data_IF_613679684424
#
_entry.id   IF_613679684424
#
_cell.length_a   1.000
_cell.length_b   1.000
_cell.length_c   1.000
_cell.angle_alpha   90.00
_cell.angle_beta   90.00
_cell.angle_gamma   90.00
#
_symmetry.space_group_name_H-M   'P 1'
#
loop_
_entity.id
_entity.type
_entity.pdbx_description
1 polymer ?
#
# COMPACT_ATOMS: atom_id res chain seq x y z
N UNK A 1 8.32 1.17 12.65
CA UNK A 1 8.91 2.24 13.51
C UNK A 1 9.06 3.94 12.70
N UNK A 2 8.87 4.06 11.50
CA UNK A 2 8.43 5.41 10.90
C UNK A 2 7.39 6.07 11.01
N UNK A 3 6.43 4.96 10.74
CA UNK A 3 4.60 5.04 11.13
C UNK A 3 4.06 4.90 12.52
N UNK A 4 4.95 4.42 13.56
CA UNK A 4 4.52 4.69 14.62
C UNK A 4 4.90 5.93 15.21
N UNK A 5 6.03 6.17 14.63
CA UNK A 5 6.94 7.60 15.33
C UNK A 5 5.90 8.80 14.88
N UNK A 6 5.99 8.35 13.95
CA UNK A 6 4.64 9.83 13.25
C UNK A 6 3.55 10.31 13.42
N UNK A 7 2.79 9.02 13.99
CA UNK A 7 1.53 8.80 15.17
C UNK A 7 1.15 8.77 16.29
N UNK A 8 2.96 8.90 17.02
CA UNK A 8 2.99 8.69 18.83
C UNK A 8 1.64 7.33 19.21
N UNK A 9 1.88 6.10 18.34
CA UNK A 9 0.47 5.43 18.48
C UNK A 9 1.60 3.94 17.67
N UNK A 10 2.24 2.99 19.24
CA UNK A 10 2.80 2.26 18.65
C UNK A 10 1.45 0.92 17.84
N UNK A 11 0.44 1.31 17.99
CA UNK A 11 -0.90 0.11 17.40
C UNK A 11 -1.19 0.86 16.49
N UNK A 12 -1.14 1.81 15.44
CA UNK A 12 -1.66 2.69 14.20
C UNK A 12 -0.54 2.39 13.32
N UNK A 13 1.15 1.96 14.24
CA UNK A 13 1.89 1.75 13.83
C UNK A 13 1.91 0.03 12.92
N UNK A 14 1.63 -0.82 14.12
CA UNK A 14 1.27 -2.27 13.77
C UNK A 14 0.06 -2.51 12.67
N UNK A 15 -1.21 -1.62 12.89
CA UNK A 15 -2.45 -1.63 12.25
C UNK A 15 -1.67 -1.78 10.62
N UNK A 16 -0.92 -0.21 10.00
CA UNK A 16 -0.53 0.16 8.94
C UNK A 16 0.38 -1.00 8.28
N UNK A 17 1.08 -2.30 9.22
CA UNK A 17 1.67 -3.14 8.89
C UNK A 17 0.99 -4.26 7.79
N UNK A 18 -0.02 -4.36 8.50
CA UNK A 18 -0.92 -5.34 7.78
C UNK A 18 -1.59 -4.87 6.11
N UNK A 19 -1.66 -4.24 5.53
CA UNK A 19 -2.20 -3.88 4.39
C UNK A 19 -1.05 -3.54 3.55
N UNK A 20 0.77 -3.41 3.97
CA UNK A 20 1.80 -3.07 3.46
C UNK A 20 2.47 -4.77 3.45
N UNK A 21 1.90 -5.41 4.00
CA UNK A 21 2.71 -6.44 4.08
C UNK A 21 1.50 -7.73 2.81
N UNK A 22 0.70 -6.99 2.42
CA UNK A 22 -0.14 -8.03 1.46
C UNK A 22 0.77 -7.77 0.25
N UNK A 23 0.79 -6.84 -0.41
CA UNK A 23 1.16 -6.70 -1.43
C UNK A 23 3.20 -7.72 -1.68
N UNK A 24 3.63 -7.86 -0.97
CA UNK A 24 4.77 -8.54 -0.64
C UNK A 24 4.38 -10.34 -0.46
N UNK A 25 3.53 -10.36 0.20
CA UNK A 25 2.82 -12.02 0.21
C UNK A 25 2.49 -12.00 -0.85
N UNK A 26 1.44 -11.50 -1.47
CA UNK A 26 0.86 -11.53 -3.10
C UNK A 26 2.30 -11.49 -4.44
N UNK A 27 3.44 -10.71 -4.33
CA UNK A 27 4.58 -11.03 -5.19
C UNK A 27 5.25 -12.50 -4.83
N UNK A 28 5.34 -12.42 -3.52
CA UNK A 28 6.44 -13.50 -3.58
C UNK A 28 5.21 -15.25 -3.79
N UNK A 29 4.09 -14.85 -3.77
CA UNK A 29 3.24 -15.85 -3.95
C UNK A 29 2.95 -16.16 -5.26
N UNK A 30 2.90 -14.93 -6.31
CA UNK A 30 2.78 -15.16 -7.57
C UNK A 30 4.28 -15.58 -8.20
N UNK A 31 5.52 -15.40 -7.78
CA UNK A 31 6.97 -16.01 -7.97
C UNK A 31 6.35 -17.25 -7.80
N UNK A 32 5.98 -17.98 -6.37
CA UNK A 32 6.40 -19.29 -6.46
C UNK A 32 5.32 -19.98 -7.59
N UNK A 33 3.80 -19.32 -7.97
CA UNK A 33 3.33 -20.14 -8.76
C UNK A 33 3.73 -20.19 -10.03
N UNK A 34 4.67 -18.72 -10.54
CA UNK A 34 5.33 -19.00 -11.90
C UNK A 34 6.39 -19.80 -12.18
N UNK A 35 6.97 -20.38 -10.63
CA UNK A 35 8.77 -20.82 -10.86
C UNK A 35 9.44 -19.89 -10.74
N UNK A 36 9.54 -18.78 -10.26
CA UNK A 36 10.26 -17.43 -10.57
C UNK A 36 11.41 -17.62 -9.05
N UNK A 37 12.84 -17.68 -9.63
CA UNK A 37 13.76 -17.84 -8.34
C UNK A 37 13.56 -16.37 -7.44
N UNK A 38 13.77 -16.43 -6.15
CA UNK A 38 14.24 -15.27 -5.57
C UNK A 38 15.48 -14.88 -5.70
N UNK A 39 15.79 -14.08 -6.15
CA UNK A 39 17.21 -13.50 -6.40
C UNK A 39 17.52 -11.83 -5.81
N UNK A 40 18.28 -11.14 -6.02
CA UNK A 40 18.56 -10.15 -5.56
C UNK A 40 17.45 -8.81 -6.10
N UNK A 41 17.17 -9.11 -7.74
CA UNK A 41 16.32 -8.40 -8.14
C UNK A 41 15.18 -8.63 -7.35
N UNK A 42 14.52 -9.53 -7.31
CA UNK A 42 13.22 -10.11 -6.16
C UNK A 42 12.95 -9.59 -5.22
N UNK A 43 14.29 -9.39 -4.46
CA UNK A 43 14.33 -8.81 -2.81
C UNK A 43 14.16 -6.96 -2.97
N UNK A 44 14.94 -6.70 -4.47
CA UNK A 44 15.17 -5.24 -4.30
C UNK A 44 13.13 -4.86 -4.51
N UNK A 45 12.49 -5.30 -5.02
CA UNK A 45 10.89 -5.50 -5.86
C UNK A 45 10.50 -5.30 -4.21
N UNK A 46 10.47 -6.03 -3.41
CA UNK A 46 9.68 -6.18 -2.19
C UNK A 46 10.28 -4.73 -1.14
N UNK A 47 11.15 -4.42 -1.69
CA UNK A 47 12.01 -3.14 -0.82
C UNK A 47 11.27 -1.85 -1.25
N UNK A 48 10.99 -1.89 -2.99
CA UNK A 48 10.73 -0.50 -3.81
C UNK A 48 8.58 -0.68 -3.61
N UNK A 49 8.34 -1.67 -3.10
CA UNK A 49 7.08 -1.89 -3.43
C UNK A 49 6.84 -1.90 -1.49
N UNK A 50 7.29 -2.20 -0.83
CA UNK A 50 7.02 -2.00 1.00
C UNK A 50 7.18 -0.13 0.67
N UNK A 51 7.83 0.36 0.24
CA UNK A 51 8.65 1.77 0.21
C UNK A 51 7.15 3.03 -0.26
N UNK A 52 6.83 2.05 -1.37
CA UNK A 52 5.43 2.66 -2.17
C UNK A 52 4.29 2.82 -1.48
N UNK A 53 3.72 1.90 -1.04
CA UNK A 53 2.58 1.16 -0.27
C UNK A 53 2.45 1.92 1.23
N UNK A 54 3.79 1.90 1.99
CA UNK A 54 3.73 3.04 3.18
C UNK A 54 3.41 4.46 3.10
N UNK A 55 4.21 4.63 2.02
CA UNK A 55 3.41 6.16 1.80
C UNK A 55 2.20 6.53 1.60
N UNK A 56 1.64 5.27 0.67
CA UNK A 56 -0.31 5.35 0.55
C UNK A 56 -0.93 5.55 1.66
N UNK A 57 0.20 4.72 2.45
CA UNK A 57 -0.83 4.25 4.23
C UNK A 57 -0.73 5.67 4.76
N UNK A 58 0.21 6.32 5.23
CA UNK A 58 1.01 7.36 5.90
C UNK A 58 -0.45 8.43 5.44
N UNK A 59 -0.55 8.61 4.03
CA UNK A 59 -1.36 9.71 3.36
C UNK A 59 -2.86 9.87 4.06
N UNK A 60 -2.89 8.10 3.97
CA UNK A 60 -4.91 7.61 3.81
C UNK A 60 -4.76 8.01 5.23
N UNK A 61 -4.05 7.19 6.38
CA UNK A 61 -4.00 7.71 7.80
C UNK A 61 -4.47 8.92 8.49
N UNK A 62 -3.34 9.81 7.49
CA UNK A 62 -3.00 11.46 7.83
C UNK A 62 -4.28 12.15 7.80
N UNK A 63 -5.12 11.92 6.43
CA UNK A 63 -6.21 11.86 6.34
C UNK A 63 -7.41 11.79 6.94
N UNK A 64 -7.47 10.52 7.79
CA UNK A 64 -8.56 9.82 8.21
C UNK A 64 -8.39 10.72 10.06
N UNK A 65 -7.19 10.88 10.46
CA UNK A 65 -7.24 11.65 11.91
C UNK A 65 -7.61 12.87 11.33
N UNK A 66 -7.06 13.98 10.50
CA UNK A 66 -7.49 15.16 10.61
C UNK A 66 -9.01 14.83 10.54
N UNK A 67 -9.99 14.25 9.79
CA UNK A 67 -11.11 14.70 9.79
C UNK A 67 -11.83 14.14 10.75
N UNK A 68 -11.23 12.97 11.73
CA UNK A 68 -11.75 12.92 13.42
C UNK A 68 -11.26 14.12 14.18
N UNK A 69 -10.00 14.67 13.86
CA UNK A 69 -9.84 16.47 14.58
C UNK A 69 -10.72 17.16 14.37
N UNK A 70 -11.37 17.10 13.15
CA UNK A 70 -12.56 17.95 13.27
C UNK A 70 -13.38 17.91 13.44
N UNK A 71 -14.17 16.48 13.90
CA UNK A 71 -15.32 16.09 14.98
C UNK A 71 -16.05 15.53 14.22
N UNK A 72 -15.54 14.84 13.08
CA UNK A 72 -16.28 14.03 12.02
C UNK A 72 -16.38 12.42 12.59
N UNK A 73 -17.55 11.52 12.75
CA UNK A 73 -17.71 10.17 13.34
C UNK A 73 -17.18 9.63 12.30
N UNK A 74 -16.78 8.39 13.10
CA UNK A 74 -16.10 7.34 11.99
C UNK A 74 -16.50 6.98 10.83
N UNK A 75 -17.62 7.01 10.34
CA UNK A 75 -17.98 6.84 8.90
C UNK A 75 -18.07 8.06 8.27
N UNK A 76 -18.46 8.97 8.66
CA UNK A 76 -18.26 10.82 7.61
C UNK A 76 -16.35 10.72 7.74
N UNK A 77 -16.19 10.59 8.92
CA UNK A 77 -14.24 10.72 8.42
C UNK A 77 -13.93 9.36 7.45
N UNK A 78 -14.14 8.02 7.36
CA UNK A 78 -13.61 7.37 6.90
C UNK A 78 -14.10 7.67 4.79
N UNK A 79 -14.88 7.98 4.89
CA UNK A 79 -16.18 8.46 3.48
C UNK A 79 -15.01 9.70 3.21
N UNK A 80 -15.08 10.93 3.60
CA UNK A 80 -14.35 12.19 3.56
C UNK A 80 -12.94 11.79 2.93
N UNK A 81 -12.29 11.01 3.61
CA UNK A 81 -11.06 10.85 3.75
C UNK A 81 -10.81 9.86 2.63
N UNK A 82 -11.88 8.56 2.00
CA UNK A 82 -11.55 8.13 1.11
C UNK A 82 -12.48 8.86 -0.47
N UNK A 83 -13.00 10.12 -0.80
CA UNK A 83 -13.11 10.79 -1.79
C UNK A 83 -12.10 11.69 -1.95
N UNK A 84 -11.30 12.17 -1.05
CA UNK A 84 -9.80 13.14 -1.10
C UNK A 84 -8.82 12.07 -1.42
N UNK A 85 -7.92 11.74 0.00
CA UNK A 85 -6.91 11.07 0.18
C UNK A 85 -7.04 9.99 -0.71
N UNK A 86 -8.03 8.97 -0.74
CA UNK A 86 -8.13 7.72 -1.24
C UNK A 86 -8.38 7.71 -2.80
N UNK A 87 -9.04 8.71 -3.29
CA UNK A 87 -9.09 8.63 -5.11
C UNK A 87 -7.47 9.75 -5.20
N UNK A 88 -6.68 10.34 -4.77
CA UNK A 88 -5.57 11.04 -5.07
C UNK A 88 -4.39 9.46 -4.99
N UNK A 89 -4.72 8.53 -4.34
CA UNK A 89 -3.68 7.55 -3.70
C UNK A 89 -4.31 6.74 -5.05
N UNK A 90 -5.24 6.41 -5.61
CA UNK A 90 -5.43 5.66 -7.01
C UNK A 90 -5.04 5.81 -7.94
N UNK A 91 -4.79 7.24 -8.51
CA UNK A 91 -4.48 7.93 -9.55
C UNK A 91 -2.65 7.76 -9.16
N UNK A 92 -2.38 8.26 -8.03
CA UNK A 92 -0.69 7.64 -8.03
C UNK A 92 -0.69 6.55 -8.31
N UNK A 93 -1.01 5.97 -7.46
CA UNK A 93 -0.54 4.31 -8.34
C UNK A 93 -0.95 3.69 -9.39
N UNK A 94 -2.42 4.24 -9.81
CA UNK A 94 -2.34 3.92 -11.53
C UNK A 94 -0.93 4.53 -12.16
N UNK A 95 -1.11 5.56 -11.99
CA UNK A 95 0.72 6.29 -12.73
C UNK A 95 1.77 5.73 -12.50
N UNK A 96 1.81 5.19 -11.57
CA UNK A 96 3.04 4.10 -11.22
C UNK A 96 2.81 2.59 -11.77
N UNK A 97 1.86 2.05 -11.77
CA UNK A 97 1.68 1.09 -12.63
C UNK A 97 2.15 1.32 -13.62
N UNK A 98 1.60 2.26 -14.66
CA UNK A 98 1.65 2.38 -16.35
C UNK A 98 2.78 2.69 -16.32
N UNK A 99 3.55 3.89 -15.49
CA UNK A 99 5.24 3.85 -15.76
C UNK A 99 5.93 2.55 -15.63
N UNK A 100 5.48 1.83 -14.34
CA UNK A 100 6.12 0.45 -14.21
C UNK A 100 6.15 -0.62 -15.24
N UNK A 101 4.87 -0.59 -15.67
CA UNK A 101 4.73 -1.65 -17.01
C UNK A 101 5.13 -0.84 -18.60
N UNK A 102 5.64 0.04 -18.85
CA UNK A 102 6.57 0.78 -19.57
C UNK A 102 8.03 -0.22 -20.22
N UNK A 103 8.03 -0.91 -18.58
CA UNK A 103 9.50 -1.72 -18.22
C UNK A 103 9.33 -3.00 -19.07
N UNK A 104 8.09 -3.51 -19.31
CA UNK A 104 7.89 -5.10 -20.01
C UNK A 104 7.82 -4.64 -21.37
N UNK A 105 8.92 -3.61 -22.34
CA UNK A 105 8.77 -3.65 -22.94
C UNK A 105 10.23 -3.74 -23.54
N UNK A 106 11.02 -4.02 -22.14
CA UNK A 106 12.41 -4.13 -22.54
C UNK A 106 12.85 -5.11 -23.09
N UNK A 107 14.30 -5.11 -23.65
CA UNK A 107 14.64 -6.63 -24.13
C UNK A 107 15.41 -7.05 -23.03
N UNK A 108 16.01 -6.49 -22.05
CA UNK A 108 16.57 -7.07 -20.84
C UNK A 108 15.74 -7.99 -19.69
N UNK A 109 15.38 -8.64 -19.92
CA UNK A 109 14.58 -9.84 -18.76
C UNK A 109 14.50 -10.02 -17.34
N UNK A 110 15.23 -9.15 -16.66
CA UNK A 110 15.29 -8.95 -15.28
C UNK A 110 14.52 -7.50 -15.42
N UNK A 111 14.81 -6.55 -16.64
CA UNK A 111 13.74 -5.09 -15.96
C UNK A 111 12.54 -5.30 -16.33
N UNK A 112 11.50 -6.56 -17.09
CA UNK A 112 10.62 -7.28 -17.46
C UNK A 112 9.79 -7.79 -16.43
N UNK A 113 10.72 -8.42 -15.91
CA UNK A 113 9.91 -9.18 -14.89
C UNK A 113 9.86 -8.08 -13.51
N UNK A 114 10.57 -7.18 -13.06
CA UNK A 114 10.66 -6.34 -12.22
C UNK A 114 9.61 -4.85 -12.61
N UNK A 115 9.56 -4.72 -13.63
CA UNK A 115 8.28 -4.04 -14.41
C UNK A 115 7.11 -4.89 -13.83
N UNK A 116 6.50 -5.92 -14.13
CA UNK A 116 5.35 -6.89 -13.99
C UNK A 116 5.48 -7.19 -12.43
N UNK A 117 6.38 -7.33 -11.56
CA UNK A 117 5.98 -7.83 -10.02
C UNK A 117 5.85 -6.58 -9.38
N UNK A 118 6.73 -5.15 -9.51
CA UNK A 118 6.33 -4.18 -9.15
C UNK A 118 4.89 -3.61 -9.24
N UNK A 119 4.26 -3.88 -10.43
CA UNK A 119 3.07 -3.22 -11.11
C UNK A 119 2.10 -4.27 -10.28
N UNK A 120 1.89 -5.66 -9.94
CA UNK A 120 1.02 -6.36 -9.80
C UNK A 120 1.08 -5.87 -7.94
N UNK A 121 2.18 -5.44 -7.30
CA UNK A 121 2.83 -5.33 -5.94
C UNK A 121 2.09 -3.86 -5.41
N UNK A 122 2.17 -2.87 -6.73
CA UNK A 122 1.25 -1.59 -6.51
C UNK A 122 -0.37 -1.84 -6.25
N UNK A 123 -0.79 -2.81 -6.99
CA UNK A 123 -2.52 -3.10 -7.50
C UNK A 123 -2.47 -4.05 -6.29
N UNK A 124 -1.93 -4.69 -5.46
CA UNK A 124 -2.38 -5.38 -4.46
C UNK A 124 -1.55 -4.25 -3.31
N UNK A 125 -1.12 -3.93 -3.52
CA UNK A 125 -1.07 -2.34 -2.21
C UNK A 125 -2.22 -1.45 -1.80
N UNK A 126 -2.57 -0.81 -3.29
CA UNK A 126 -3.63 -0.45 -3.88
C UNK A 126 -4.81 -0.73 -2.59
N UNK A 127 -5.44 -1.82 -3.22
CA UNK A 127 -6.14 -2.80 -2.82
C UNK A 127 -6.06 -2.93 -0.86
N UNK A 128 -4.90 -3.63 -0.93
CA UNK A 128 -4.53 -3.38 0.62
C UNK A 128 -5.08 -1.84 1.28
N UNK A 129 -4.58 -0.87 0.70
CA UNK A 129 -4.80 0.37 1.33
C UNK A 129 -6.02 0.96 1.52
N UNK A 130 -6.72 0.72 0.41
CA UNK A 130 -8.70 1.07 -0.19
C UNK A 130 -9.61 0.30 0.32
N UNK A 131 -8.78 -0.81 0.98
CA UNK A 131 -10.26 -2.34 1.91
C UNK A 131 -9.76 -2.47 3.17
N UNK A 132 -7.78 -3.01 3.51
CA UNK A 132 -7.91 -3.71 4.03
C UNK A 132 -7.75 -2.66 5.38
N UNK A 133 -7.02 -1.51 5.22
CA UNK A 133 -6.53 -0.11 6.27
C UNK A 133 -7.92 0.58 6.37
N UNK A 134 -9.36 1.22 5.61
CA UNK A 134 -10.47 1.52 6.49
C UNK A 134 -10.75 0.40 6.87
N UNK A 135 -10.90 -0.78 7.01
CA UNK A 135 -11.33 -1.66 7.62
C UNK A 135 -11.06 -2.08 9.17
N UNK A 136 -9.51 -1.66 9.01
CA UNK A 136 -9.27 -1.98 10.42
C UNK A 136 -9.06 -0.19 11.12
N UNK A 137 -8.93 0.47 10.70
CA UNK A 137 -9.07 1.93 11.34
C UNK A 137 -10.37 1.89 11.75
N UNK A 138 -11.69 1.49 11.23
CA UNK A 138 -13.13 1.60 11.80
C UNK A 138 -13.15 0.43 12.72
N UNK A 139 -12.85 -0.86 12.90
CA UNK A 139 -12.01 -1.52 13.67
C UNK A 139 -11.75 -0.68 15.08
N UNK A 140 -10.33 -0.03 15.07
CA UNK A 140 -9.86 0.31 16.20
C UNK A 140 -10.19 0.89 16.54
N UNK A 141 -10.89 1.89 16.18
CA UNK A 141 -11.99 3.35 16.78
C UNK A 141 -13.18 2.90 17.55
N UNK A 142 -13.74 1.61 17.17
CA UNK A 142 -14.67 0.58 17.99
C UNK A 142 -14.26 0.19 19.04
N UNK A 143 -12.64 0.04 19.29
CA UNK A 143 -12.48 -0.27 20.88
C UNK A 143 -12.43 0.84 21.81
N UNK A 144 -13.12 0.34 23.06
CA UNK A 144 -13.25 1.16 24.25
C UNK A 144 -11.72 1.49 24.61
#
# INVERSE_FOLDING_TARGET
LMVSLAFRSPWIGLVALLPNLFPIVLVIGAMGWVGLPVNIATAMIASVSLGLTVDSSIHYISGFRRAREAGDDVSTALERTHAGVGRAVVLANLALVVGFSVLTLSHFIPLVYFGILVSVAMLGGLAGNLVLLPLLLAWLDRRP
#
